data_IF_803984797850
#
_entry.id   IF_803984797850
#
_cell.length_a   1.000
_cell.length_b   1.000
_cell.length_c   1.000
_cell.angle_alpha   90.00
_cell.angle_beta   90.00
_cell.angle_gamma   90.00
#
_symmetry.space_group_name_H-M   'P 1'
#
loop_
_entity.id
_entity.type
_entity.pdbx_description
1 polymer ?
#
# COMPACT_ATOMS: atom_id res chain seq x y z
N UNK A 1 -17.79 15.20 4.27
CA UNK A 1 -18.33 13.87 4.33
C UNK A 1 -17.32 13.02 5.87
N UNK A 2 -17.56 13.09 7.28
CA UNK A 2 -16.54 12.39 7.93
C UNK A 2 -15.60 11.01 7.21
N UNK A 3 -14.55 11.05 7.81
CA UNK A 3 -13.81 9.40 7.41
C UNK A 3 -14.95 8.47 7.89
N UNK A 4 -15.51 8.48 9.13
CA UNK A 4 -16.65 7.72 9.37
C UNK A 4 -17.14 7.00 8.38
N UNK A 5 -17.74 7.76 7.60
CA UNK A 5 -18.43 7.25 6.19
C UNK A 5 -17.70 6.04 5.52
N UNK A 6 -16.22 6.52 5.09
CA UNK A 6 -15.67 5.32 4.23
C UNK A 6 -14.87 4.51 5.33
N UNK A 7 -15.13 4.35 6.21
CA UNK A 7 -14.26 3.19 7.45
C UNK A 7 -15.35 3.03 8.85
N UNK A 8 -15.41 2.32 8.56
CA UNK A 8 -16.19 1.61 9.84
C UNK A 8 -15.18 1.34 11.11
N UNK A 9 -15.51 2.02 12.16
CA UNK A 9 -14.82 2.49 13.45
C UNK A 9 -14.15 1.37 14.19
N UNK A 10 -15.13 0.27 14.46
CA UNK A 10 -15.42 -1.29 14.91
C UNK A 10 -14.55 -2.07 14.47
N UNK A 11 -13.71 -1.63 13.23
CA UNK A 11 -12.76 -2.27 12.44
C UNK A 11 -11.07 -2.00 12.73
N UNK A 12 -10.38 -2.56 12.92
CA UNK A 12 -9.06 -2.19 12.94
C UNK A 12 -8.70 -1.40 11.60
N UNK A 13 -7.89 -0.32 11.14
CA UNK A 13 -7.68 0.13 10.26
C UNK A 13 -6.20 0.14 9.76
N UNK A 14 -5.46 -0.63 8.46
CA UNK A 14 -4.47 -1.04 8.19
C UNK A 14 -4.15 0.67 7.01
N UNK A 15 -2.57 1.13 7.77
CA UNK A 15 -1.87 1.91 6.75
C UNK A 15 -1.23 1.49 5.57
N UNK A 16 -1.50 1.35 4.18
CA UNK A 16 -0.73 0.94 3.56
C UNK A 16 0.57 1.85 3.08
N UNK A 17 1.77 1.48 3.87
CA UNK A 17 2.91 2.40 3.39
C UNK A 17 3.54 1.69 1.78
N UNK A 18 4.04 2.09 1.48
CA UNK A 18 4.90 2.67 -0.34
C UNK A 18 6.21 2.40 0.36
N UNK A 19 7.24 1.91 -0.32
CA UNK A 19 8.37 1.61 0.32
C UNK A 19 9.27 1.29 -1.29
N UNK A 20 9.51 2.55 -2.28
CA UNK A 20 10.06 2.28 -3.38
C UNK A 20 11.14 1.95 -3.55
N UNK A 21 11.90 2.38 -3.10
CA UNK A 21 13.20 2.94 -2.82
C UNK A 21 14.04 2.80 -1.61
N UNK A 22 15.24 2.19 -1.17
CA UNK A 22 15.57 2.20 0.01
C UNK A 22 16.47 2.91 1.06
N UNK A 23 16.69 3.88 -0.32
CA UNK A 23 17.24 5.94 -0.03
C UNK A 23 15.84 6.43 0.38
N UNK A 24 16.44 7.54 1.06
CA UNK A 24 14.93 8.59 0.92
C UNK A 24 15.29 9.38 -0.47
N UNK A 25 14.25 9.69 -0.95
CA UNK A 25 14.15 10.23 -2.15
C UNK A 25 12.60 11.18 -2.67
N UNK A 26 12.37 12.15 -2.78
CA UNK A 26 11.01 12.78 -2.93
C UNK A 26 10.31 12.25 -3.62
N UNK A 27 8.81 12.28 -3.37
CA UNK A 27 7.66 11.22 -4.23
C UNK A 27 8.16 10.00 -4.60
N UNK A 28 9.53 9.42 -3.52
CA UNK A 28 9.49 8.14 -4.28
C UNK A 28 8.94 7.00 -3.76
N UNK A 29 8.69 7.15 -1.80
CA UNK A 29 7.61 6.04 -1.15
C UNK A 29 7.05 7.49 -0.75
N UNK A 30 5.99 6.73 0.26
CA UNK A 30 5.25 7.03 1.36
C UNK A 30 5.53 8.18 1.81
N UNK A 31 5.50 9.49 2.13
CA UNK A 31 6.24 10.68 2.68
C UNK A 31 5.94 10.64 4.31
N UNK A 32 6.81 10.51 5.55
CA UNK A 32 6.66 10.58 6.58
C UNK A 32 5.76 11.26 7.50
N UNK A 33 5.30 12.53 6.89
CA UNK A 33 4.45 13.61 7.05
C UNK A 33 3.02 13.46 7.05
N UNK A 34 2.84 12.22 5.65
CA UNK A 34 1.73 12.02 5.37
C UNK A 34 1.26 10.81 6.18
N UNK A 35 2.25 9.69 6.34
CA UNK A 35 1.92 8.83 7.46
C UNK A 35 1.62 9.46 8.29
N UNK A 36 2.21 10.54 9.03
CA UNK A 36 2.17 11.17 10.36
C UNK A 36 0.69 11.95 10.58
N UNK A 37 0.60 12.74 9.49
CA UNK A 37 -0.68 12.96 8.99
C UNK A 37 -2.08 12.62 9.15
N UNK A 38 -2.21 11.59 8.38
CA UNK A 38 -3.18 10.37 8.88
C UNK A 38 -3.48 9.66 9.84
N UNK A 39 -2.44 9.43 10.63
CA UNK A 39 -2.20 8.57 11.74
C UNK A 39 -2.96 9.87 12.55
N UNK A 40 -2.44 11.19 12.83
CA UNK A 40 -3.34 12.34 13.73
C UNK A 40 -4.65 12.47 13.25
N UNK A 41 -5.16 12.47 12.10
CA UNK A 41 -6.08 12.64 11.44
C UNK A 41 -7.02 11.86 12.13
N UNK A 42 -6.82 10.56 11.83
CA UNK A 42 -7.35 9.48 12.73
C UNK A 42 -7.92 8.93 13.76
N UNK A 43 -6.65 9.37 14.88
CA UNK A 43 -6.92 9.60 16.00
C UNK A 43 -7.85 10.75 16.76
N UNK A 44 -7.71 11.85 16.34
CA UNK A 44 -8.69 12.86 16.65
C UNK A 44 -10.18 12.19 15.72
N UNK A 45 -10.20 11.56 14.81
CA UNK A 45 -11.65 10.92 14.51
C UNK A 45 -12.24 10.17 15.07
N UNK A 46 -11.42 9.62 16.13
CA UNK A 46 -11.58 8.89 17.19
C UNK A 46 -11.11 7.36 16.84
N UNK A 47 -10.25 6.82 15.89
CA UNK A 47 -9.96 5.43 15.89
C UNK A 47 -8.43 4.75 16.07
N UNK A 48 -8.79 4.62 17.11
CA UNK A 48 -7.53 3.94 17.96
C UNK A 48 -6.42 2.97 17.47
N UNK A 49 -7.42 1.65 17.05
CA UNK A 49 -6.54 0.64 16.10
C UNK A 49 -6.08 0.61 15.01
N UNK A 50 -5.18 1.00 14.86
CA UNK A 50 -4.24 1.64 14.25
C UNK A 50 -3.16 0.78 13.63
N UNK A 51 -3.16 -0.05 12.09
CA UNK A 51 -1.59 -0.61 11.95
C UNK A 51 -0.92 -0.16 10.84
N UNK A 52 0.63 -0.26 10.91
CA UNK A 52 0.87 0.33 9.16
C UNK A 52 1.65 -1.09 9.06
N UNK A 53 1.38 -1.22 7.34
CA UNK A 53 1.75 -2.33 6.62
C UNK A 53 2.29 -2.21 5.43
N UNK A 54 3.42 -2.49 5.41
CA UNK A 54 3.92 -2.87 3.96
C UNK A 54 4.80 -4.20 3.50
N UNK A 55 5.31 -4.25 2.60
CA UNK A 55 5.82 -5.49 2.07
C UNK A 55 7.54 -5.56 1.29
N UNK A 56 7.73 -5.99 1.84
CA UNK A 56 9.46 -6.60 0.62
C UNK A 56 9.09 -6.40 -1.02
N UNK A 57 10.29 -5.76 -1.69
CA UNK A 57 10.36 -6.35 -3.02
C UNK A 57 11.43 -6.51 -3.54
N UNK A 58 11.87 -7.67 -4.27
CA UNK A 58 13.16 -7.85 -4.76
C UNK A 58 14.42 -7.22 -4.96
N UNK A 59 14.41 -5.87 -5.08
CA UNK A 59 15.21 -5.02 -5.06
C UNK A 59 15.48 -4.00 -3.88
N UNK A 60 14.77 -4.02 -3.04
CA UNK A 60 14.72 -3.22 -1.69
C UNK A 60 14.98 -4.11 -0.43
N UNK A 61 15.98 -3.55 0.35
CA UNK A 61 15.37 -3.78 2.04
C UNK A 61 14.58 -3.19 2.22
N UNK A 62 13.58 -3.48 2.74
CA UNK A 62 12.23 -2.75 3.31
C UNK A 62 12.43 -2.60 4.56
N UNK A 63 13.69 -3.00 5.28
CA UNK A 63 13.67 -2.30 7.18
C UNK A 63 15.07 -1.28 6.63
N UNK A 64 15.50 -1.60 5.82
CA UNK A 64 16.44 -0.26 5.65
C UNK A 64 15.87 0.80 4.89
N UNK A 65 14.65 0.98 4.09
CA UNK A 65 14.29 1.37 3.47
C UNK A 65 13.21 2.50 4.18
N UNK A 66 12.50 1.59 5.31
CA UNK A 66 11.10 1.93 6.49
C UNK A 66 12.14 3.02 7.61
N UNK A 67 13.40 2.71 7.65
CA UNK A 67 14.31 3.41 8.44
C UNK A 67 14.87 4.94 8.03
N UNK A 68 15.40 4.59 6.68
CA UNK A 68 16.05 6.45 5.46
C UNK A 68 14.67 6.85 5.63
N UNK A 69 13.72 6.50 5.40
CA UNK A 69 12.34 6.93 4.46
C UNK A 69 11.36 7.69 5.97
N UNK A 70 11.76 7.26 7.51
CA UNK A 70 11.69 7.87 8.68
C UNK A 70 10.12 7.20 9.13
N UNK A 71 9.49 6.09 8.91
CA UNK A 71 8.55 5.07 9.21
C UNK A 71 8.71 4.66 10.25
N UNK A 72 9.69 4.24 10.39
CA UNK A 72 9.40 3.45 11.52
C UNK A 72 9.64 4.50 12.88
N UNK A 73 10.42 5.52 12.78
CA UNK A 73 10.13 6.85 13.75
C UNK A 73 9.18 7.16 13.59
N UNK A 74 8.07 7.09 12.81
CA UNK A 74 6.54 7.98 12.47
C UNK A 74 6.10 6.51 14.02
N UNK A 75 6.15 5.80 13.01
CA UNK A 75 5.02 4.20 13.79
C UNK A 75 5.35 4.11 15.52
N UNK A 76 7.21 4.37 15.36
CA UNK A 76 7.40 4.59 16.95
C UNK A 76 6.85 5.09 17.89
N UNK A 77 6.86 6.69 17.71
CA UNK A 77 6.31 7.73 18.32
C UNK A 77 5.04 7.86 18.21
N UNK A 78 3.80 7.08 17.15
CA UNK A 78 2.67 7.07 17.80
C UNK A 78 2.19 5.73 18.38
N UNK A 79 3.21 5.04 18.66
CA UNK A 79 2.97 3.31 19.73
C UNK A 79 1.85 2.63 18.49
N UNK A 80 2.13 2.49 16.78
CA UNK A 80 1.42 1.90 16.60
C UNK A 80 2.04 0.59 15.95
N UNK A 81 1.36 -0.62 15.54
CA UNK A 81 1.88 -1.77 15.35
C UNK A 81 2.31 -1.69 13.94
N UNK A 82 3.84 -2.28 13.48
CA UNK A 82 4.66 -2.50 12.05
C UNK A 82 4.14 -3.29 11.90
N UNK A 83 3.49 -4.21 10.38
CA UNK A 83 3.19 -5.31 10.12
C UNK A 83 4.05 -5.37 8.80
N UNK A 84 5.44 -5.74 8.78
CA UNK A 84 5.82 -6.46 7.71
C UNK A 84 5.08 -7.59 6.91
N UNK A 85 4.65 -7.58 6.17
CA UNK A 85 3.91 -8.63 5.00
C UNK A 85 4.34 -9.72 4.79
N UNK A 86 5.97 -9.75 4.77
CA UNK A 86 7.08 -10.66 4.42
C UNK A 86 7.29 -11.58 5.18
N UNK A 87 7.25 -11.41 6.51
CA UNK A 87 8.14 -12.21 8.08
C UNK A 87 6.88 -13.23 8.25
N UNK A 88 7.74 -14.33 8.69
CA UNK A 88 7.00 -15.69 8.64
C UNK A 88 5.60 -15.63 9.79
N UNK A 89 5.46 -14.36 10.39
CA UNK A 89 4.20 -14.28 11.53
C UNK A 89 2.92 -14.41 10.99
N UNK A 90 3.36 -13.50 9.72
CA UNK A 90 2.16 -13.05 8.43
C UNK A 90 1.58 -14.15 7.69
N UNK A 91 0.80 -15.10 8.24
CA UNK A 91 0.45 -15.71 7.13
C UNK A 91 -0.40 -15.06 5.76
N UNK A 92 -0.31 -15.99 4.52
CA UNK A 92 -0.91 -16.00 3.78
C UNK A 92 -1.61 -17.02 3.16
N UNK A 93 -3.12 -16.60 3.00
CA UNK A 93 -3.92 -17.60 2.67
C UNK A 93 -4.49 -17.61 1.44
N UNK A 94 -4.64 -18.87 0.66
CA UNK A 94 -5.62 -18.97 -0.59
C UNK A 94 -6.88 -17.86 -0.54
N UNK A 95 -6.84 -17.52 -1.60
CA UNK A 95 -7.88 -16.22 -2.15
C UNK A 95 -9.10 -16.93 -2.94
N UNK A 96 -10.66 -17.13 -2.81
CA UNK A 96 -11.35 -17.51 -3.66
C UNK A 96 -12.31 -16.14 -4.49
N UNK A 97 -11.76 -15.59 -5.76
CA UNK A 97 -12.79 -14.43 -5.90
C UNK A 97 -14.38 -14.42 -6.05
N UNK A 98 -14.90 -13.74 -5.77
CA UNK A 98 -16.54 -13.46 -6.01
C UNK A 98 -16.61 -13.39 -7.33
N UNK A 99 -15.97 -12.92 -8.50
CA UNK A 99 -16.10 -13.03 -9.49
C UNK A 99 -14.69 -13.42 -10.35
N UNK A 100 -14.85 -14.16 -11.24
CA UNK A 100 -13.53 -14.24 -12.08
C UNK A 100 -12.66 -13.61 -12.37
N UNK A 101 -11.28 -13.46 -12.52
CA UNK A 101 -10.06 -12.94 -12.58
C UNK A 101 -10.10 -12.36 -13.80
N UNK A 102 -9.48 -11.29 -14.38
CA UNK A 102 -9.54 -10.88 -15.56
C UNK A 102 -8.33 -11.46 -15.80
N UNK A 103 -6.82 -11.76 -15.47
CA UNK A 103 -5.39 -12.33 -15.57
C UNK A 103 -4.89 -13.18 -14.55
N UNK A 104 -5.12 -12.89 -12.96
CA UNK A 104 -4.65 -13.52 -12.01
C UNK A 104 -4.59 -14.98 -11.77
N UNK A 105 -5.67 -15.67 -12.35
CA UNK A 105 -5.99 -17.14 -12.19
C UNK A 105 -5.26 -17.84 -13.30
N UNK A 106 -4.63 -16.85 -14.74
CA UNK A 106 -3.64 -17.22 -15.83
C UNK A 106 -2.50 -16.81 -15.19
N UNK A 107 -1.83 -16.01 -14.07
CA UNK A 107 -0.56 -15.65 -14.01
C UNK A 107 -0.12 -16.56 -12.63
N UNK A 108 -1.42 -17.16 -11.54
CA UNK A 108 -1.02 -17.80 -10.38
C UNK A 108 -1.66 -19.06 -11.16
N UNK A 109 -1.70 -20.36 -11.22
CA UNK A 109 -2.43 -21.03 -11.88
C UNK A 109 -2.78 -21.77 -10.53
N UNK A 110 -1.89 -22.06 -9.57
CA UNK A 110 -1.85 -22.24 -7.80
C UNK A 110 -2.67 -21.80 -7.31
N UNK A 111 -2.94 -20.41 -7.63
CA UNK A 111 -3.98 -20.15 -6.70
C UNK A 111 -3.64 -18.58 -6.45
N UNK A 112 -4.30 -17.85 -6.19
CA UNK A 112 -3.96 -16.42 -5.15
C UNK A 112 -3.66 -16.69 -4.10
N UNK A 113 -2.72 -16.02 -3.20
CA UNK A 113 -2.33 -16.01 -1.76
C UNK A 113 -2.43 -14.45 -1.16
N UNK A 114 -2.97 -14.47 -0.63
CA UNK A 114 -3.30 -12.63 0.34
C UNK A 114 -2.84 -12.86 1.16
N UNK A 115 -2.39 -12.21 2.17
CA UNK A 115 -1.98 -12.14 3.46
C UNK A 115 -2.95 -11.68 4.64
N UNK A 116 -3.28 -12.98 5.65
CA UNK A 116 -4.65 -12.91 6.77
C UNK A 116 -4.94 -11.82 6.88
N UNK A 117 -4.14 -11.04 7.47
CA UNK A 117 -4.01 -10.03 8.43
C UNK A 117 -4.65 -8.81 7.91
N UNK A 118 -5.24 -9.03 6.50
CA UNK A 118 -5.64 -7.69 5.24
C UNK A 118 -7.23 -8.07 5.52
N UNK A 119 -7.83 -9.24 6.04
CA UNK A 119 -9.16 -9.52 5.93
C UNK A 119 -9.76 -9.13 6.93
N UNK A 120 -11.13 -8.50 6.32
CA UNK A 120 -11.90 -7.62 7.51
C UNK A 120 -11.50 -6.51 7.94
N UNK A 121 -10.35 -5.75 7.56
CA UNK A 121 -9.80 -4.66 8.24
C UNK A 121 -10.12 -4.06 7.72
N UNK A 122 -10.61 -2.71 8.04
CA UNK A 122 -10.20 -1.32 7.19
C UNK A 122 -9.10 -1.06 6.52
N UNK A 123 -8.68 -0.19 4.91
CA UNK A 123 -7.48 -0.37 4.87
C UNK A 123 -7.40 1.37 4.32
N UNK A 124 -5.94 2.17 4.26
CA UNK A 124 -5.50 3.00 3.76
C UNK A 124 -4.99 3.07 2.77
N UNK A 125 -4.93 3.30 1.35
CA UNK A 125 -3.74 3.64 0.34
C UNK A 125 -3.22 4.83 1.03
N UNK A 126 -1.74 4.75 1.16
CA UNK A 126 -0.60 5.84 1.11
C UNK A 126 0.27 6.35 0.01
N UNK A 127 -0.41 6.62 -1.24
CA UNK A 127 0.55 6.28 -2.25
C UNK A 127 0.68 7.85 -2.48
N UNK A 128 1.98 8.18 -3.28
CA UNK A 128 2.33 9.66 -3.62
C UNK A 128 2.32 9.98 -5.00
N UNK A 129 2.07 11.05 -5.47
CA UNK A 129 2.08 11.32 -7.07
C UNK A 129 3.27 11.40 -7.86
N UNK A 130 2.98 10.03 -8.23
CA UNK A 130 4.72 10.05 -9.22
C UNK A 130 4.12 8.78 -10.42
N UNK A 131 5.19 9.57 -11.50
CA UNK A 131 5.02 8.73 -12.65
C UNK A 131 5.58 7.19 -12.34
N UNK A 132 4.85 5.90 -13.49
CA UNK A 132 5.64 4.77 -13.42
C UNK A 132 5.39 3.78 -14.65
N UNK A 133 6.62 3.44 -15.12
CA UNK A 133 7.33 3.01 -16.22
C UNK A 133 6.32 1.79 -16.58
N UNK A 134 5.56 1.21 -16.08
CA UNK A 134 4.21 0.53 -16.61
C UNK A 134 3.02 0.61 -16.26
N UNK A 135 2.66 1.93 -15.55
CA UNK A 135 0.95 1.92 -15.41
C UNK A 135 0.81 3.10 -15.49
N UNK A 136 1.66 4.22 -16.13
CA UNK A 136 1.56 5.54 -16.48
C UNK A 136 1.67 6.02 -15.04
N UNK A 137 1.23 6.49 -14.33
CA UNK A 137 0.57 6.65 -13.04
C UNK A 137 1.08 5.92 -11.60
N UNK A 138 1.72 6.31 -10.48
CA UNK A 138 1.03 5.62 -9.24
C UNK A 138 0.54 6.16 -8.61
N UNK A 139 -1.06 5.92 -8.06
CA UNK A 139 -1.94 5.80 -6.97
C UNK A 139 -2.30 4.43 -6.44
N UNK A 140 -3.54 4.74 -5.58
CA UNK A 140 -3.97 4.39 -4.65
C UNK A 140 -3.99 2.21 -5.29
N UNK A 141 -4.50 1.87 -6.60
CA UNK A 141 -4.19 0.91 -7.15
C UNK A 141 -3.38 0.47 -7.24
N UNK A 142 -2.22 0.90 -7.48
CA UNK A 142 -1.28 0.63 -7.65
C UNK A 142 -0.12 0.28 -6.29
N UNK A 143 -0.57 0.96 -4.86
CA UNK A 143 -0.18 1.04 -4.20
C UNK A 143 -0.52 -0.39 -3.14
N UNK A 144 -1.80 -0.64 -3.76
CA UNK A 144 -2.27 -1.88 -3.00
C UNK A 144 -0.95 -2.94 -3.55
N UNK A 145 -1.39 -3.29 -4.83
CA UNK A 145 0.08 -4.56 -5.33
C UNK A 145 0.83 -4.98 -4.35
N UNK A 146 1.73 -3.84 -3.64
CA UNK A 146 2.87 -4.33 -2.94
C UNK A 146 2.10 -4.99 -1.50
N UNK A 147 1.04 -4.64 -1.40
CA UNK A 147 -0.18 -5.26 -0.19
C UNK A 147 -0.68 -6.53 -0.59
N UNK A 148 -0.89 -6.82 -1.49
CA UNK A 148 -1.98 -7.96 -1.69
C UNK A 148 -1.39 -9.61 -2.73
N UNK A 149 -0.06 -8.91 -3.33
CA UNK A 149 0.45 -9.80 -4.10
C UNK A 149 2.23 -10.17 -3.38
N UNK A 150 2.40 -11.50 -3.18
CA UNK A 150 3.75 -12.03 -2.87
C UNK A 150 5.12 -11.65 -3.98
N UNK A 151 6.04 -12.15 -3.19
CA UNK A 151 7.33 -12.08 -4.09
C UNK A 151 7.12 -11.83 -5.54
N UNK A 152 6.37 -13.07 -5.81
CA UNK A 152 6.35 -13.14 -7.60
C UNK A 152 5.38 -12.15 -8.55
N UNK A 153 5.00 -11.12 -7.63
CA UNK A 153 4.23 -10.29 -8.30
C UNK A 153 4.81 -9.44 -9.54
N UNK A 154 5.84 -8.94 -9.70
CA UNK A 154 6.55 -8.86 -10.43
C UNK A 154 6.10 -10.03 -12.01
N UNK A 155 6.03 -10.93 -12.11
CA UNK A 155 5.06 -11.99 -13.14
C UNK A 155 3.82 -10.94 -14.11
N UNK A 156 3.34 -9.97 -13.11
CA UNK A 156 1.89 -9.28 -13.71
C UNK A 156 2.27 -7.64 -14.54
N UNK A 157 3.82 -7.88 -14.74
CA UNK A 157 3.79 -6.87 -14.83
C UNK A 157 3.39 -6.22 -16.47
N UNK A 158 3.43 -7.38 -17.35
CA UNK A 158 3.50 -7.78 -18.67
C UNK A 158 1.39 -7.49 -18.72
N UNK A 159 0.30 -7.57 -18.09
CA UNK A 159 -0.53 -7.20 -17.53
C UNK A 159 -1.43 -6.79 -16.56
N UNK A 160 -0.53 -5.83 -16.38
CA UNK A 160 -0.74 -4.84 -15.07
C UNK A 160 -1.90 -3.86 -15.18
N UNK A 161 -2.37 -4.02 -16.27
CA UNK A 161 -4.00 -2.87 -16.26
C UNK A 161 -5.04 -3.85 -15.70
N UNK A 162 -5.33 -4.81 -16.14
CA UNK A 162 -5.89 -5.81 -15.51
C UNK A 162 -5.53 -6.73 -14.10
N UNK A 163 -4.47 -6.42 -14.10
CA UNK A 163 -3.96 -7.08 -12.82
C UNK A 163 -4.43 -5.84 -11.48
N UNK A 164 -4.41 -5.07 -11.92
CA UNK A 164 -5.08 -3.65 -11.10
C UNK A 164 -6.42 -3.80 -11.00
N UNK A 165 -7.19 -3.91 -11.72
CA UNK A 165 -8.88 -4.28 -11.50
C UNK A 165 -9.31 -5.39 -10.92
N UNK A 166 -8.11 -6.69 -10.92
CA UNK A 166 -8.29 -7.94 -10.22
C UNK A 166 -7.76 -7.90 -8.72
N UNK A 167 -7.28 -6.52 -8.66
CA UNK A 167 -6.76 -5.94 -7.33
C UNK A 167 -7.49 -5.53 -5.98
N UNK A 168 -8.42 -4.00 -7.38
CA UNK A 168 -9.52 -3.36 -6.91
C UNK A 168 -10.38 -4.65 -6.22
N UNK A 169 -10.61 -5.19 -7.23
CA UNK A 169 -12.29 -6.29 -6.90
C UNK A 169 -11.58 -7.11 -5.22
N UNK A 170 -10.32 -7.66 -5.16
CA UNK A 170 -10.16 -8.23 -3.90
C UNK A 170 -10.42 -6.97 -2.42
N UNK A 171 -9.95 -6.15 -2.97
CA UNK A 171 -10.11 -4.67 -1.99
C UNK A 171 -11.24 -4.94 -1.64
N UNK A 172 -11.75 -4.72 -2.66
CA UNK A 172 -13.79 -4.47 -2.35
C UNK A 172 -14.26 -5.46 -1.22
N UNK A 173 -13.50 -6.60 -1.34
CA UNK A 173 -14.28 -7.83 -0.95
C UNK A 173 -13.88 -8.15 0.06
N UNK A 174 -12.45 -8.11 0.29
CA UNK A 174 -11.92 -8.19 1.82
C UNK A 174 -12.38 -7.09 2.75
N UNK A 175 -11.63 -6.19 2.43
CA UNK A 175 -11.88 -4.97 3.43
C UNK A 175 -13.36 -4.13 3.70
N UNK A 176 -14.16 -4.26 4.69
CA UNK A 176 -15.31 -3.09 4.95
C UNK A 176 -14.92 -1.76 4.79
N UNK A 177 -13.52 -0.96 4.78
CA UNK A 177 -13.55 0.21 4.62
C UNK A 177 -12.31 0.34 3.47
N UNK A 178 -12.46 1.08 2.21
CA UNK A 178 -11.63 1.04 1.32
C UNK A 178 -11.48 3.05 1.47
N UNK A 179 -10.30 3.63 2.07
CA UNK A 179 -9.75 4.66 1.53
C UNK A 179 -8.37 5.01 0.66
N UNK A 180 -7.76 6.24 0.71
CA UNK A 180 -6.71 6.34 0.05
C UNK A 180 -6.56 7.90 0.42
N UNK A 181 -5.00 8.23 0.57
CA UNK A 181 -4.66 9.58 0.77
C UNK A 181 -3.72 9.29 0.11
N UNK A 182 -3.52 10.30 -1.04
CA UNK A 182 -2.30 10.37 -1.72
C UNK A 182 -1.70 11.94 -1.31
N UNK A 183 -0.33 11.70 -1.16
CA UNK A 183 0.61 13.06 -0.81
C UNK A 183 1.09 13.80 -2.61
N UNK A 184 0.67 14.75 -2.30
CA UNK A 184 1.42 15.28 -3.59
C UNK A 184 2.21 17.11 -3.27
N UNK A 185 2.79 16.77 -2.03
CA UNK A 185 3.21 17.51 -1.67
C UNK A 185 4.82 17.50 -3.00
N UNK A 186 5.21 16.85 -3.15
CA UNK A 186 6.19 16.32 -4.03
C UNK A 186 5.38 15.47 -4.74
N UNK A 187 5.74 15.61 -6.40
CA UNK A 187 5.55 15.18 -7.59
C UNK A 187 6.48 14.57 -8.22
N UNK A 188 6.58 13.36 -8.74
CA UNK A 188 7.16 12.45 -9.68
C UNK A 188 7.25 12.81 -10.71
N UNK A 189 8.25 13.06 -11.64
CA UNK A 189 7.69 12.96 -13.36
C UNK A 189 9.03 12.69 -14.23
N UNK A 190 8.81 11.44 -14.75
CA UNK A 190 9.76 10.41 -15.20
C UNK A 190 9.40 9.18 -16.09
N UNK A 191 10.71 8.64 -15.76
CA UNK A 191 10.08 6.77 -15.97
C UNK A 191 9.85 6.05 -14.82
N UNK A 192 10.17 6.40 -13.53
CA UNK A 192 9.55 6.21 -12.42
C UNK A 192 9.18 4.80 -12.08
N UNK A 193 9.09 3.98 -10.77
CA UNK A 193 8.88 4.80 -9.56
C UNK A 193 10.04 5.61 -8.72
N UNK A 194 11.70 4.98 -9.75
CA UNK A 194 12.91 5.59 -8.70
C UNK A 194 13.40 6.57 -9.56
N UNK A 195 14.03 6.07 -11.22
CA UNK A 195 14.51 7.21 -11.74
C UNK A 195 13.48 7.93 -11.91
N UNK A 196 13.22 9.45 -11.44
CA UNK A 196 12.48 10.57 -11.84
C UNK A 196 12.98 11.31 -11.12
N UNK A 197 12.51 12.98 -12.02
CA UNK A 197 12.66 14.10 -11.27
C UNK A 197 11.21 14.45 -10.34
N UNK A 198 11.75 15.51 -9.02
CA UNK A 198 10.47 15.61 -8.24
C UNK A 198 10.21 16.76 -8.57
N UNK A 199 9.20 17.61 -8.68
CA UNK A 199 8.41 18.90 -8.53
C UNK A 199 8.19 19.48 -6.90
N UNK A 200 8.53 20.29 -6.70
CA UNK A 200 7.16 20.54 -5.35
C UNK A 200 6.02 21.74 -5.53
N UNK A 201 5.26 21.56 -4.89
CA UNK A 201 3.74 22.44 -5.00
C UNK A 201 4.49 23.61 -4.81
N UNK A 202 3.96 24.67 -5.60
CA UNK A 202 4.08 25.66 -5.21
C UNK A 202 2.48 26.40 -4.33
#
# INVERSE_FOLDING_TARGET
>A
AGVEKALPKDKETLLKINISWQTWYPACSTAPWQLEGVIRGLRAAGYENLIAAHNDTVVVDAHVGERNNKHEFVVDTYGIRNAHLFEPQYNWVPYEPPEPFLVLDKIYPEGVHIPEILIGRNIIQLPTVKTHVFTTITGAMKNAFGGLLGRKRHWTHADIHETLVDLLMIQQDIHPGLFAVMDGTFAGDGPGPRAMRWHEKD
#
